data_IF_954600810089
#
_entry.id   IF_954600810089
#
_cell.length_a   1.000
_cell.length_b   1.000
_cell.length_c   1.000
_cell.angle_alpha   90.00
_cell.angle_beta   90.00
_cell.angle_gamma   90.00
#
_symmetry.space_group_name_H-M   'P 1'
#
loop_
_entity.id
_entity.type
_entity.pdbx_description
1 polymer ?
#
# COMPACT_ATOMS: atom_id res chain seq x y z
N UNK A 1 -10.25 8.76 -71.77
CA UNK A 1 -9.82 7.61 -71.14
C UNK A 1 -9.43 7.91 -69.64
N UNK A 2 -8.33 8.39 -70.52
CA UNK A 2 -7.39 8.89 -69.47
C UNK A 2 -7.85 10.25 -68.07
N UNK A 3 -8.59 11.18 -68.70
CA UNK A 3 -9.18 12.31 -68.19
C UNK A 3 -10.50 12.29 -67.11
N UNK A 4 -11.06 10.93 -67.68
CA UNK A 4 -11.71 11.20 -66.84
C UNK A 4 -11.71 9.84 -65.59
N UNK A 5 -10.13 9.26 -65.74
CA UNK A 5 -9.72 8.40 -64.73
C UNK A 5 -9.46 9.48 -63.62
N UNK A 6 -8.37 10.53 -64.24
CA UNK A 6 -7.75 11.61 -63.17
C UNK A 6 -9.11 12.21 -62.76
N UNK A 7 -10.23 12.71 -63.26
CA UNK A 7 -11.13 13.44 -62.38
C UNK A 7 -11.92 12.60 -61.56
N UNK A 8 -12.24 11.38 -61.72
CA UNK A 8 -12.19 9.99 -60.37
C UNK A 8 -11.39 10.18 -59.42
N UNK A 9 -10.44 9.91 -59.74
CA UNK A 9 -8.85 9.91 -58.39
C UNK A 9 -8.81 11.18 -57.98
N UNK A 10 -9.11 12.48 -58.71
CA UNK A 10 -9.17 13.62 -58.05
C UNK A 10 -10.32 13.87 -57.06
N UNK A 11 -11.63 13.41 -57.53
CA UNK A 11 -12.83 13.34 -56.30
C UNK A 11 -12.47 12.24 -55.46
N UNK A 12 -12.09 11.41 -55.24
CA UNK A 12 -11.45 9.95 -54.45
C UNK A 12 -10.67 10.74 -53.52
N UNK A 13 -9.10 11.30 -53.53
CA UNK A 13 -8.46 12.07 -52.84
C UNK A 13 -9.11 13.14 -52.36
N UNK A 14 -9.65 13.43 -52.53
CA UNK A 14 -10.34 15.41 -51.64
C UNK A 14 -11.55 14.34 -50.87
N UNK A 15 -12.16 12.93 -51.12
CA UNK A 15 -12.68 12.77 -50.68
C UNK A 15 -12.60 12.04 -49.07
N UNK A 16 -11.07 10.91 -49.18
CA UNK A 16 -10.34 10.65 -48.45
C UNK A 16 -9.57 11.81 -47.25
N UNK A 17 -9.32 12.94 -48.15
CA UNK A 17 -8.93 14.65 -47.34
C UNK A 17 -10.23 14.82 -46.25
N UNK A 18 -11.41 14.55 -46.79
CA UNK A 18 -12.32 15.23 -45.69
C UNK A 18 -12.54 14.21 -44.80
N UNK A 19 -12.55 13.27 -45.50
CA UNK A 19 -12.97 12.03 -43.86
C UNK A 19 -11.71 11.69 -43.21
N UNK A 20 -10.68 12.11 -43.48
CA UNK A 20 -9.43 12.04 -42.93
C UNK A 20 -9.60 13.14 -41.67
N UNK A 21 -9.95 14.42 -42.26
CA UNK A 21 -10.37 15.71 -41.30
C UNK A 21 -11.45 15.47 -40.26
N UNK A 22 -12.19 14.64 -40.96
CA UNK A 22 -13.17 14.15 -39.84
C UNK A 22 -13.25 13.28 -38.82
N UNK A 23 -11.96 12.31 -39.09
CA UNK A 23 -11.60 11.00 -38.30
C UNK A 23 -10.96 11.83 -37.16
N UNK A 24 -9.76 12.94 -37.51
CA UNK A 24 -9.25 13.95 -36.79
C UNK A 24 -10.11 14.26 -35.87
N UNK A 25 -11.47 15.26 -36.06
CA UNK A 25 -11.66 16.19 -35.31
C UNK A 25 -12.96 15.32 -34.43
N UNK A 26 -13.13 14.10 -34.98
CA UNK A 26 -14.22 13.21 -34.22
C UNK A 26 -13.06 12.55 -32.63
N UNK A 27 -12.08 12.33 -33.26
CA UNK A 27 -10.49 11.70 -32.14
C UNK A 27 -10.45 12.93 -31.33
N UNK A 28 -10.48 14.05 -31.52
CA UNK A 28 -10.02 15.25 -31.17
C UNK A 28 -11.66 15.77 -29.89
N UNK A 29 -12.52 15.06 -30.44
CA UNK A 29 -13.61 15.53 -29.84
C UNK A 29 -13.90 14.57 -28.69
N UNK A 30 -13.56 13.41 -29.08
CA UNK A 30 -13.92 11.78 -27.48
C UNK A 30 -12.68 12.16 -26.98
N UNK A 31 -11.53 12.57 -27.35
CA UNK A 31 -10.28 12.51 -26.28
C UNK A 31 -10.69 14.05 -25.21
N UNK A 32 -11.77 15.23 -26.04
CA UNK A 32 -11.57 16.29 -25.60
C UNK A 32 -10.53 17.55 -25.57
N UNK A 33 -9.54 16.95 -25.73
CA UNK A 33 -8.11 17.31 -25.84
C UNK A 33 -7.65 16.89 -24.81
N UNK A 34 -7.77 16.12 -24.00
CA UNK A 34 -7.62 15.78 -22.88
C UNK A 34 -6.62 14.40 -22.71
N UNK A 35 -5.44 14.43 -22.38
CA UNK A 35 -4.62 13.45 -22.88
C UNK A 35 -4.68 12.37 -21.13
N UNK A 36 -5.24 11.04 -21.42
CA UNK A 36 -5.40 10.44 -20.59
C UNK A 36 -4.37 9.72 -20.28
N UNK A 37 -2.99 10.12 -20.89
CA UNK A 37 -1.48 9.30 -20.21
C UNK A 37 -1.71 10.67 -18.62
N UNK A 38 -1.53 11.49 -19.12
CA UNK A 38 -1.32 12.47 -17.56
C UNK A 38 -2.38 11.66 -16.04
N UNK A 39 -3.75 11.01 -16.89
CA UNK A 39 -4.37 10.34 -15.48
C UNK A 39 -3.58 8.92 -15.19
N UNK A 40 -3.13 8.37 -15.66
CA UNK A 40 -2.49 7.21 -15.08
C UNK A 40 -0.75 7.48 -14.42
N UNK A 41 -0.57 8.62 -14.29
CA UNK A 41 0.83 9.21 -13.84
C UNK A 41 0.72 10.41 -12.98
N UNK A 42 -0.83 11.16 -13.02
CA UNK A 42 -0.83 12.31 -12.66
C UNK A 42 -0.37 12.44 -10.85
N UNK A 43 -0.17 13.78 -10.26
CA UNK A 43 0.45 13.45 -9.16
C UNK A 43 -1.09 13.57 -7.91
N UNK A 44 -2.00 13.07 -8.11
CA UNK A 44 -2.92 13.16 -7.85
C UNK A 44 -3.30 11.11 -7.45
N UNK A 45 -2.56 10.78 -8.86
CA UNK A 45 -2.31 9.20 -8.59
C UNK A 45 -0.75 8.70 -7.76
N UNK A 46 -0.07 9.55 -7.55
CA UNK A 46 1.03 9.32 -6.57
C UNK A 46 0.63 9.44 -5.32
N UNK A 47 0.08 10.22 -5.14
CA UNK A 47 -0.63 10.61 -3.54
C UNK A 47 -1.45 9.46 -3.16
N UNK A 48 -2.36 9.45 -3.79
CA UNK A 48 -3.68 8.43 -3.38
C UNK A 48 -2.46 6.69 -3.48
N UNK A 49 -1.39 6.34 -4.22
CA UNK A 49 -0.28 5.36 -4.12
C UNK A 49 0.29 5.35 -2.97
N UNK A 50 0.79 6.52 -2.32
CA UNK A 50 1.46 6.71 -1.29
C UNK A 50 0.54 6.63 0.06
N UNK A 51 -0.87 7.27 0.23
CA UNK A 51 -1.67 7.19 1.24
C UNK A 51 -2.09 5.62 1.18
N UNK A 52 -2.35 4.81 -0.33
CA UNK A 52 -2.60 3.14 -0.04
C UNK A 52 -1.89 2.82 0.75
N UNK A 53 -0.17 3.07 0.54
CA UNK A 53 0.82 2.05 1.03
C UNK A 53 0.42 2.47 2.42
N UNK A 54 0.40 3.42 3.10
CA UNK A 54 0.53 3.98 4.33
C UNK A 54 -0.73 3.19 5.37
N UNK A 55 -1.86 2.78 4.53
CA UNK A 55 -2.80 2.17 5.20
C UNK A 55 -2.90 1.12 5.36
N UNK A 56 -2.10 0.37 4.04
CA UNK A 56 -2.08 -1.18 4.35
C UNK A 56 -0.83 -1.44 5.12
N UNK A 57 -0.03 -0.96 5.25
CA UNK A 57 1.07 -0.91 6.74
C UNK A 57 0.54 -0.66 8.07
N UNK A 58 -0.45 0.42 8.20
CA UNK A 58 -1.45 0.57 9.42
C UNK A 58 -1.99 -0.35 9.52
N UNK A 59 -2.84 -0.82 8.36
CA UNK A 59 -3.32 -2.29 8.85
C UNK A 59 -2.81 -3.77 9.43
N UNK A 60 -1.86 -3.88 8.94
CA UNK A 60 -0.87 -5.03 8.83
C UNK A 60 -0.22 -4.83 10.51
N UNK A 61 -0.06 -3.84 10.94
CA UNK A 61 0.22 -3.23 12.32
C UNK A 61 -0.89 -3.43 13.02
N UNK A 62 -2.32 -3.15 12.98
CA UNK A 62 -3.27 -3.54 14.22
C UNK A 62 -3.62 -5.05 13.83
N UNK A 63 -3.57 -5.82 12.28
CA UNK A 63 -3.72 -7.34 12.72
C UNK A 63 -2.68 -8.10 13.50
N UNK A 64 -1.56 -7.42 13.50
CA UNK A 64 -0.60 -8.07 14.65
C UNK A 64 -0.60 -7.69 15.86
N UNK A 65 -1.04 -6.54 16.30
CA UNK A 65 -1.32 -5.95 17.74
C UNK A 65 -2.61 -6.66 18.13
N UNK A 66 -3.63 -6.74 17.44
CA UNK A 66 -4.78 -7.82 17.81
C UNK A 66 -4.51 -9.21 18.10
N UNK A 67 -3.56 -9.59 17.09
CA UNK A 67 -3.26 -11.15 17.22
C UNK A 67 -2.59 -11.16 18.94
N UNK A 68 -1.45 -10.40 19.06
CA UNK A 68 -1.03 -10.42 20.39
C UNK A 68 -1.64 -10.29 21.21
N UNK A 69 -2.71 -9.38 21.36
CA UNK A 69 -3.66 -8.95 22.33
C UNK A 69 -4.39 -10.11 22.79
N UNK A 70 -4.62 -11.42 21.40
CA UNK A 70 -5.60 -12.01 21.80
C UNK A 70 -4.90 -13.55 22.23
N UNK A 71 -4.00 -13.59 22.22
CA UNK A 71 -2.63 -14.71 22.66
C UNK A 71 -2.57 -14.43 24.09
N UNK A 72 -2.14 -13.25 24.35
CA UNK A 72 -2.00 -12.64 25.78
C UNK A 72 -3.74 -12.57 26.38
N UNK A 73 -4.38 -12.97 25.88
CA UNK A 73 -5.71 -13.23 26.76
C UNK A 73 -6.03 -15.00 27.00
N UNK A 74 -5.54 -15.53 25.88
CA UNK A 74 -5.53 -16.72 26.05
C UNK A 74 -4.63 -17.27 26.99
N UNK A 75 -3.37 -16.83 27.63
CA UNK A 75 -2.43 -17.50 28.03
C UNK A 75 -2.76 -17.19 29.28
N UNK A 76 -3.63 -15.72 29.71
CA UNK A 76 -4.64 -15.52 30.78
C UNK A 76 -5.52 -16.02 31.40
N UNK A 77 -6.22 -16.89 30.33
CA UNK A 77 -7.26 -18.24 30.72
C UNK A 77 -6.40 -19.29 30.93
N UNK A 78 -5.33 -19.48 30.13
CA UNK A 78 -4.82 -21.06 30.83
C UNK A 78 -4.06 -21.06 31.88
N UNK A 79 -3.73 -19.58 32.17
CA UNK A 79 -2.86 -19.81 33.97
C UNK A 79 -3.90 -19.92 34.94
N UNK A 80 -5.05 -19.04 34.88
CA UNK A 80 -6.16 -19.39 35.75
C UNK A 80 -6.57 -20.71 35.56
N UNK A 81 -6.84 -21.64 34.75
CA UNK A 81 -7.06 -22.71 34.96
C UNK A 81 -5.88 -23.75 35.37
N UNK A 82 -4.73 -23.65 35.00
CA UNK A 82 -3.80 -23.93 35.74
C UNK A 82 -3.40 -23.88 37.46
N UNK A 83 -4.06 -22.83 38.03
CA UNK A 83 -4.22 -22.52 39.38
C UNK A 83 -5.10 -22.82 39.90
N UNK A 84 -6.06 -23.74 39.56
CA UNK A 84 -7.41 -24.35 40.55
C UNK A 84 -7.14 -26.35 40.26
N UNK A 85 -5.73 -26.60 40.11
CA UNK A 85 -5.76 -27.90 40.84
C UNK A 85 -4.59 -27.71 42.24
N UNK A 86 -5.12 -28.40 43.43
CA UNK A 86 -4.44 -28.21 44.61
C UNK A 86 -3.57 -29.18 44.30
N UNK A 87 -2.01 -28.48 43.99
CA UNK A 87 -0.65 -28.95 44.06
C UNK A 87 -0.52 -28.84 45.54
N UNK A 88 -0.38 -29.76 46.69
CA UNK A 88 0.34 -30.01 47.78
C UNK A 88 1.78 -29.47 47.61
N UNK A 89 2.14 -28.92 48.81
CA UNK A 89 3.35 -28.34 49.31
C UNK A 89 4.97 -28.89 48.92
N UNK A 90 5.45 -27.82 48.09
CA UNK A 90 7.17 -27.66 48.79
C UNK A 90 7.29 -26.60 48.43
N UNK A 91 7.94 -25.49 49.42
CA UNK A 91 8.62 -24.64 49.58
C UNK A 91 10.48 -25.18 49.34
N UNK A 92 10.79 -23.62 48.28
CA UNK A 92 12.27 -23.63 48.14
C UNK A 92 11.73 -22.26 47.22
N UNK A 93 13.01 -21.46 48.13
CA UNK A 93 13.39 -19.75 47.73
C UNK A 93 13.85 -19.81 46.24
N UNK A 94 13.41 -18.61 45.67
CA UNK A 94 14.13 -17.74 44.67
C UNK A 94 13.29 -16.44 44.15
N UNK A 95 13.25 -15.22 45.18
CA UNK A 95 12.42 -14.14 44.16
C UNK A 95 14.19 -12.74 44.02
N UNK A 96 14.16 -13.24 42.72
CA UNK A 96 15.25 -12.08 42.41
C UNK A 96 16.07 -12.43 40.98
N UNK A 97 15.29 -12.03 40.06
CA UNK A 97 16.10 -11.62 38.93
C UNK A 97 15.52 -11.48 37.35
N UNK A 98 13.69 -11.39 37.48
CA UNK A 98 13.37 -10.97 36.16
C UNK A 98 13.02 -9.94 35.38
N UNK A 99 13.21 -8.61 36.36
CA UNK A 99 13.11 -7.15 35.81
C UNK A 99 14.34 -6.89 34.91
N UNK A 100 15.64 -7.54 35.12
CA UNK A 100 16.80 -6.44 34.13
C UNK A 100 16.66 -7.50 32.79
N UNK A 101 16.09 -8.43 32.33
CA UNK A 101 15.62 -8.98 30.72
C UNK A 101 15.18 -8.32 30.09
N UNK A 102 13.64 -7.37 30.43
CA UNK A 102 12.52 -7.06 29.74
C UNK A 102 12.97 -5.85 29.38
N UNK A 103 13.54 -4.92 30.12
CA UNK A 103 14.27 -3.65 30.01
C UNK A 103 15.15 -3.70 28.85
N UNK A 104 15.94 -4.13 29.42
CA UNK A 104 17.05 -4.71 27.73
C UNK A 104 16.80 -4.83 26.51
N UNK A 105 15.43 -5.81 26.61
CA UNK A 105 15.04 -6.43 25.10
C UNK A 105 14.10 -4.91 24.52
N UNK A 106 13.51 -4.13 25.46
CA UNK A 106 12.18 -3.26 25.20
C UNK A 106 12.98 -2.39 24.90
N UNK A 107 14.04 -2.04 25.26
CA UNK A 107 15.57 -1.08 24.87
C UNK A 107 16.02 -1.24 23.65
N UNK A 108 16.18 -2.42 23.06
CA UNK A 108 16.79 -2.80 21.49
C UNK A 108 15.47 -2.85 20.93
N UNK A 109 14.42 -2.83 20.87
CA UNK A 109 13.39 -2.97 20.08
C UNK A 109 13.23 -1.67 19.74
N UNK A 110 13.18 -0.80 20.73
CA UNK A 110 12.97 0.66 20.74
C UNK A 110 14.21 1.56 19.68
N UNK A 111 15.50 0.62 19.63
CA UNK A 111 16.70 1.41 19.02
C UNK A 111 16.69 1.02 17.49
N UNK A 112 15.71 -0.40 17.48
CA UNK A 112 15.70 -0.89 16.27
C UNK A 112 14.69 0.02 15.42
N UNK A 113 13.18 0.20 16.29
CA UNK A 113 12.50 1.53 15.84
C UNK A 113 13.08 2.35 15.08
N UNK A 114 13.75 3.23 16.20
CA UNK A 114 14.45 4.76 15.87
C UNK A 114 15.76 4.38 14.63
N UNK A 115 16.04 3.68 14.71
CA UNK A 115 16.95 3.58 13.27
C UNK A 115 16.67 3.09 12.04
N UNK A 116 15.06 2.43 12.22
CA UNK A 116 14.30 2.51 10.55
C UNK A 116 13.51 3.67 10.59
N UNK A 117 13.55 4.85 11.45
CA UNK A 117 12.29 5.69 11.24
C UNK A 117 13.40 6.46 10.69
N UNK A 118 14.57 6.81 11.35
CA UNK A 118 15.95 7.76 10.86
C UNK A 118 16.32 7.13 9.48
N UNK A 119 16.48 6.00 8.66
CA UNK A 119 17.10 6.23 7.43
C UNK A 119 15.37 6.17 6.52
N UNK A 120 14.20 6.11 6.93
CA UNK A 120 13.28 6.68 6.11
C UNK A 120 13.15 8.10 5.87
N UNK A 121 13.45 8.83 7.09
CA UNK A 121 13.42 10.14 6.90
C UNK A 121 14.99 11.20 7.42
N UNK A 122 15.70 11.07 6.74
CA UNK A 122 16.94 11.30 6.48
C UNK A 122 16.18 13.33 6.72
N UNK A 123 17.09 14.09 8.32
CA UNK A 123 16.65 15.34 8.12
C UNK A 123 18.02 15.88 7.44
N UNK A 124 18.16 17.02 6.28
CA UNK A 124 18.66 17.67 5.71
C UNK A 124 20.13 18.23 5.90
#
# INVERSE_FOLDING_TARGET
MAERMASRLSAQEEQIEALSREIRLLQDGLTGGFDFSTLASGPNLDALRAENEKLQYRLLHLRRSLRAEQELEENKQTQKQRTNKPEEKQRTNTQKNQNKHEEQKEKSRAKVHLSIYLSIYPSE
#
